data_IF_594454415233
#
_entry.id   IF_594454415233
#
_cell.length_a   1.000
_cell.length_b   1.000
_cell.length_c   1.000
_cell.angle_alpha   90.00
_cell.angle_beta   90.00
_cell.angle_gamma   90.00
#
_symmetry.space_group_name_H-M   'P 1'
#
loop_
_entity.id
_entity.type
_entity.pdbx_description
1 polymer ?
#
# COMPACT_ATOMS: atom_id res chain seq x y z
N UNK A 1 -11.93 26.70 1.01
CA UNK A 1 -13.01 27.60 0.71
C UNK A 1 -13.23 28.54 1.29
N UNK A 2 -12.98 30.00 0.83
CA UNK A 2 -13.46 31.01 1.78
C UNK A 2 -14.48 32.05 1.70
N UNK A 3 -15.54 31.25 0.56
CA UNK A 3 -16.79 31.68 0.63
C UNK A 3 -17.83 31.40 0.08
N UNK A 4 -18.64 30.77 0.14
CA UNK A 4 -19.62 29.70 -0.21
C UNK A 4 -20.73 30.41 -1.29
N UNK A 5 -20.74 32.14 -1.08
CA UNK A 5 -21.30 32.72 -2.30
C UNK A 5 -20.22 32.77 -3.60
N UNK A 6 -19.27 32.94 -3.32
CA UNK A 6 -18.84 33.41 -4.10
C UNK A 6 -17.03 32.14 -4.57
N UNK A 7 -17.69 30.80 -4.43
CA UNK A 7 -16.75 29.64 -4.08
C UNK A 7 -15.10 29.36 -5.03
N UNK A 8 -14.12 30.29 -4.68
CA UNK A 8 -13.03 30.44 -5.29
C UNK A 8 -12.05 29.14 -4.59
N UNK A 9 -11.18 28.94 -5.49
CA UNK A 9 -10.32 28.13 -5.02
C UNK A 9 -8.63 28.85 -5.19
N UNK A 10 -7.66 28.82 -4.31
CA UNK A 10 -6.64 29.48 -4.19
C UNK A 10 -5.68 28.00 -5.28
N UNK A 11 -5.15 28.86 -6.32
CA UNK A 11 -4.36 28.30 -7.30
C UNK A 11 -3.03 27.90 -7.09
N UNK A 12 -2.37 29.14 -6.27
CA UNK A 12 -0.79 29.13 -6.47
C UNK A 12 -0.27 28.30 -5.15
N UNK A 13 0.72 27.28 -4.76
CA UNK A 13 0.77 27.06 -3.86
C UNK A 13 2.68 26.13 -4.28
N UNK A 14 3.29 27.05 -3.83
CA UNK A 14 4.71 26.60 -4.70
C UNK A 14 5.15 25.29 -4.20
N UNK A 15 4.47 24.97 -2.86
CA UNK A 15 5.56 23.43 -2.53
C UNK A 15 4.66 22.46 -3.23
N UNK A 16 3.13 22.42 -3.27
CA UNK A 16 2.44 21.79 -4.07
C UNK A 16 3.24 21.04 -5.88
N UNK A 17 3.37 22.62 -6.23
CA UNK A 17 3.93 22.50 -7.59
C UNK A 17 5.43 21.95 -7.43
N UNK A 18 6.10 22.21 -6.25
CA UNK A 18 7.65 21.12 -6.04
C UNK A 18 7.27 19.70 -6.40
N UNK A 19 6.29 19.41 -5.46
CA UNK A 19 6.24 17.97 -4.92
C UNK A 19 5.29 17.20 -5.96
N UNK A 20 4.54 18.12 -7.17
CA UNK A 20 4.25 17.52 -8.04
C UNK A 20 5.13 17.21 -9.23
N UNK A 21 6.39 18.08 -9.61
CA UNK A 21 6.91 18.15 -10.25
C UNK A 21 7.86 16.55 -9.88
N UNK A 22 8.83 16.84 -8.71
CA UNK A 22 9.31 15.65 -8.00
C UNK A 22 8.82 14.26 -8.47
N UNK A 23 7.55 14.39 -8.10
CA UNK A 23 6.86 12.90 -8.54
C UNK A 23 6.96 12.50 -9.78
N UNK A 24 6.63 13.51 -11.06
CA UNK A 24 6.82 12.80 -12.10
C UNK A 24 8.45 13.13 -12.50
N UNK A 25 8.96 13.42 -11.95
CA UNK A 25 10.73 12.94 -12.47
C UNK A 25 10.56 11.68 -12.18
N UNK A 26 10.48 11.42 -11.24
CA UNK A 26 10.56 9.45 -10.53
C UNK A 26 9.85 8.50 -11.42
N UNK A 27 8.60 9.37 -11.78
CA UNK A 27 7.39 8.14 -12.46
C UNK A 27 6.74 9.67 -13.44
N UNK A 28 6.81 9.17 -14.82
CA UNK A 28 5.91 9.96 -15.98
C UNK A 28 4.72 10.21 -16.19
N UNK A 29 4.64 8.52 -15.39
CA UNK A 29 3.27 8.27 -15.51
C UNK A 29 2.33 8.27 -14.56
N UNK A 30 2.91 8.62 -13.63
CA UNK A 30 1.96 8.70 -12.12
C UNK A 30 0.92 9.57 -12.20
N UNK A 31 -0.38 9.39 -11.89
CA UNK A 31 -1.81 9.97 -11.92
C UNK A 31 -2.01 10.29 -10.59
N UNK A 32 -1.70 12.00 -10.15
CA UNK A 32 -1.86 12.84 -8.92
C UNK A 32 -3.24 13.42 -8.80
N UNK A 33 -3.54 12.80 -7.90
CA UNK A 33 -5.41 13.20 -7.63
C UNK A 33 -5.37 14.63 -6.27
N UNK A 34 -6.28 15.50 -6.31
CA UNK A 34 -6.78 16.43 -5.15
C UNK A 34 -7.62 15.43 -4.13
N UNK A 35 -7.32 15.55 -3.23
CA UNK A 35 -7.92 15.29 -1.85
C UNK A 35 -8.89 16.41 -1.44
N UNK A 36 -10.55 16.08 -1.12
CA UNK A 36 -11.05 17.11 -0.51
C UNK A 36 -10.88 17.16 1.09
N UNK A 37 -10.44 17.75 1.59
CA UNK A 37 -10.83 17.90 3.40
C UNK A 37 -11.83 18.00 3.71
N UNK A 38 -12.14 16.92 4.57
CA UNK A 38 -13.45 16.88 5.25
C UNK A 38 -13.18 17.72 6.54
N UNK A 39 -14.37 18.72 6.70
CA UNK A 39 -14.71 18.96 8.25
C UNK A 39 -16.35 19.69 7.89
N UNK A 40 -16.81 19.80 9.16
CA UNK A 40 -18.74 20.31 9.36
C UNK A 40 -18.58 21.99 8.27
N UNK A 41 -17.91 22.33 8.40
CA UNK A 41 -17.71 24.05 8.07
C UNK A 41 -17.80 23.67 6.37
N UNK A 42 -16.71 22.67 5.89
CA UNK A 42 -16.60 22.17 4.36
C UNK A 42 -17.93 21.71 3.92
N UNK A 43 -18.77 20.82 4.35
CA UNK A 43 -20.00 20.42 4.72
C UNK A 43 -20.72 21.32 4.46
N UNK A 44 -21.08 22.27 5.15
CA UNK A 44 -21.90 23.00 5.01
C UNK A 44 -21.94 24.16 4.15
N UNK A 45 -20.66 24.87 3.71
CA UNK A 45 -20.58 25.58 2.21
C UNK A 45 -20.73 24.49 0.97
N UNK A 46 -20.50 23.08 1.30
CA UNK A 46 -20.67 22.12 -0.13
C UNK A 46 -22.99 22.28 0.05
N UNK A 47 -23.33 22.43 0.82
CA UNK A 47 -24.66 22.19 0.93
C UNK A 47 -25.15 23.83 0.32
N UNK A 48 -24.71 24.55 0.91
CA UNK A 48 -25.02 26.05 0.31
C UNK A 48 -24.58 26.05 -1.16
N UNK A 49 -23.73 25.85 -1.62
CA UNK A 49 -23.35 25.69 -2.94
C UNK A 49 -24.11 25.07 -3.77
N UNK A 50 -24.38 23.57 -3.45
CA UNK A 50 -24.90 22.50 -4.09
C UNK A 50 -26.40 22.40 -4.78
N UNK A 51 -27.12 23.37 -3.09
CA UNK A 51 -28.64 23.95 -3.94
C UNK A 51 -28.61 25.21 -4.09
N UNK A 52 -27.88 25.75 -5.28
CA UNK A 52 -27.83 26.58 -5.99
C UNK A 52 -27.06 25.97 -7.39
N UNK A 53 -27.84 26.04 -8.37
CA UNK A 53 -27.61 25.46 -9.44
C UNK A 53 -26.32 26.35 -10.33
N UNK A 54 -26.25 27.82 -10.03
CA UNK A 54 -25.31 28.66 -10.28
C UNK A 54 -24.19 28.81 -9.68
N UNK A 55 -23.75 28.39 -8.32
CA UNK A 55 -23.00 28.13 -7.51
C UNK A 55 -22.09 26.84 -8.02
N UNK A 56 -23.50 26.01 -7.39
CA UNK A 56 -22.31 24.65 -8.49
C UNK A 56 -21.75 24.46 -9.31
N UNK A 57 -22.49 25.09 -10.75
CA UNK A 57 -21.78 25.02 -11.73
C UNK A 57 -20.23 25.80 -11.56
N UNK A 58 -20.25 26.91 -11.00
CA UNK A 58 -18.99 27.69 -10.78
C UNK A 58 -18.20 26.58 -10.34
N UNK A 59 -18.33 26.09 -9.15
CA UNK A 59 -17.82 25.48 -8.42
C UNK A 59 -16.85 24.30 -8.90
N UNK A 60 -17.82 23.56 -9.58
CA UNK A 60 -16.98 22.52 -10.40
C UNK A 60 -16.13 22.79 -11.32
N UNK A 61 -16.51 24.13 -11.87
CA UNK A 61 -15.56 24.63 -12.89
C UNK A 61 -14.12 25.18 -12.27
N UNK A 62 -13.93 25.93 -11.09
CA UNK A 62 -13.13 26.00 -10.45
C UNK A 62 -12.42 24.96 -9.73
N UNK A 63 -13.03 23.84 -9.79
CA UNK A 63 -12.39 22.60 -9.21
C UNK A 63 -11.59 21.99 -10.44
N UNK A 64 -12.10 21.78 -11.64
CA UNK A 64 -11.26 21.59 -12.94
C UNK A 64 -10.08 22.34 -13.04
N UNK A 65 -10.17 23.88 -13.21
CA UNK A 65 -9.47 25.00 -13.23
C UNK A 65 -8.13 24.45 -12.19
N UNK A 66 -8.40 24.33 -11.15
CA UNK A 66 -7.59 24.14 -9.65
C UNK A 66 -6.48 22.94 -10.43
N UNK A 67 -7.39 21.64 -10.74
CA UNK A 67 -6.22 20.59 -11.04
C UNK A 67 -5.68 21.20 -12.40
N UNK A 68 -6.33 21.91 -13.42
CA UNK A 68 -5.20 22.20 -14.64
C UNK A 68 -4.16 23.25 -14.62
N UNK A 69 -4.39 23.88 -13.32
CA UNK A 69 -3.46 24.74 -13.05
C UNK A 69 -2.04 24.08 -12.07
N UNK A 70 -2.27 23.17 -11.66
CA UNK A 70 -1.39 22.31 -10.80
C UNK A 70 -0.78 21.14 -11.25
N UNK A 71 -1.17 21.19 -12.65
CA UNK A 71 -0.84 19.89 -12.81
C UNK A 71 -1.04 18.10 -12.56
N UNK A 72 -2.38 18.04 -11.71
CA UNK A 72 -3.57 17.62 -11.01
C UNK A 72 -4.48 16.83 -12.29
N UNK A 73 -4.71 15.20 -11.99
CA UNK A 73 -5.40 14.07 -12.94
C UNK A 73 -6.68 14.06 -12.28
N UNK A 74 -7.22 14.00 -11.25
CA UNK A 74 -8.28 14.02 -10.58
C UNK A 74 -8.39 14.39 -9.36
N UNK A 75 -9.58 14.06 -8.84
CA UNK A 75 -10.28 15.13 -7.27
C UNK A 75 -11.02 13.90 -6.67
N UNK A 76 -10.46 13.45 -5.04
CA UNK A 76 -11.20 12.42 -4.61
C UNK A 76 -11.85 13.13 -3.20
N UNK A 77 -13.10 12.41 -3.11
CA UNK A 77 -13.71 12.99 -2.39
C UNK A 77 -13.87 11.91 -1.31
N UNK A 78 -13.24 11.98 0.29
CA UNK A 78 -13.18 11.54 0.89
C UNK A 78 -15.18 11.44 1.78
N UNK A 79 -15.91 10.22 1.08
CA UNK A 79 -17.21 10.38 1.71
C UNK A 79 -17.54 9.34 2.72
N UNK A 80 -17.00 10.08 3.89
CA UNK A 80 -17.69 9.71 5.30
C UNK A 80 -17.93 10.93 6.25
N UNK A 81 -18.61 10.95 7.32
CA UNK A 81 -19.14 12.08 8.33
C UNK A 81 -17.59 13.37 8.49
N UNK A 82 -17.81 14.24 8.05
CA UNK A 82 -19.17 14.90 8.04
C UNK A 82 -19.55 14.99 6.12
N UNK A 83 -19.04 15.08 5.32
CA UNK A 83 -19.10 14.71 4.05
C UNK A 83 -20.33 14.28 3.63
N UNK A 84 -20.53 12.65 4.22
CA UNK A 84 -21.97 11.83 4.16
C UNK A 84 -23.10 12.41 4.55
N UNK A 85 -23.03 13.65 5.12
CA UNK A 85 -24.40 13.79 5.31
C UNK A 85 -25.22 15.02 4.56
N UNK A 86 -24.31 14.92 3.26
CA UNK A 86 -24.96 15.29 2.15
C UNK A 86 -25.93 14.90 1.98
N UNK A 87 -27.19 14.90 1.45
CA UNK A 87 -28.66 14.14 1.03
C UNK A 87 -28.32 13.30 -0.49
N UNK A 88 -28.87 12.14 -0.11
CA UNK A 88 -29.14 11.57 -1.88
C UNK A 88 -29.25 12.27 -2.68
N UNK A 89 -29.72 13.34 -2.86
CA UNK A 89 -29.99 13.96 -4.07
C UNK A 89 -28.53 15.10 -4.24
N UNK A 90 -28.51 15.67 -3.11
CA UNK A 90 -27.04 16.69 -2.98
C UNK A 90 -25.48 16.16 -3.74
N UNK A 91 -25.71 14.89 -2.99
CA UNK A 91 -24.83 14.11 -3.41
C UNK A 91 -24.49 13.40 -5.06
N UNK A 92 -25.91 13.24 -5.39
CA UNK A 92 -26.44 13.26 -7.08
C UNK A 92 -26.00 14.43 -7.91
N UNK A 93 -26.74 15.50 -7.20
CA UNK A 93 -26.15 16.89 -8.07
C UNK A 93 -24.69 17.62 -7.47
N UNK A 94 -24.17 16.87 -6.89
CA UNK A 94 -22.66 17.44 -7.28
C UNK A 94 -21.65 16.36 -7.80
N UNK A 95 -21.63 15.47 -8.23
CA UNK A 95 -21.33 14.38 -8.81
C UNK A 95 -21.36 14.57 -10.31
N UNK A 96 -22.84 14.42 -10.49
CA UNK A 96 -23.45 15.16 -11.65
C UNK A 96 -22.44 16.11 -12.27
N UNK A 97 -22.70 17.27 -11.61
CA UNK A 97 -21.64 18.68 -11.92
C UNK A 97 -20.27 18.61 -12.05
N UNK A 98 -19.47 17.77 -11.27
CA UNK A 98 -18.05 17.60 -11.19
C UNK A 98 -18.05 16.62 -12.50
N UNK A 99 -19.09 15.74 -13.06
CA UNK A 99 -18.31 14.84 -13.80
C UNK A 99 -18.57 15.37 -15.10
N UNK A 100 -19.59 16.05 -15.41
CA UNK A 100 -19.92 17.56 -16.69
C UNK A 100 -18.62 18.08 -16.90
N UNK A 101 -18.16 18.94 -15.32
CA UNK A 101 -16.65 19.57 -15.90
C UNK A 101 -15.73 19.52 -16.08
N UNK A 102 -15.45 17.27 -15.82
CA UNK A 102 -14.47 17.23 -15.94
C UNK A 102 -14.46 16.30 -17.12
N UNK A 103 -15.41 15.71 -17.76
CA UNK A 103 -15.30 15.15 -19.14
C UNK A 103 -14.76 13.80 -19.00
N UNK A 104 -13.82 13.55 -20.11
CA UNK A 104 -12.61 12.81 -20.18
C UNK A 104 -11.38 13.04 -19.67
N UNK A 105 -11.15 14.70 -19.10
CA UNK A 105 -9.74 15.39 -19.25
C UNK A 105 -9.26 14.70 -17.50
N UNK A 106 -10.35 14.62 -16.88
CA UNK A 106 -9.61 14.40 -14.97
C UNK A 106 -11.07 13.23 -14.43
N UNK A 107 -10.03 12.60 -13.89
CA UNK A 107 -10.96 11.45 -12.92
C UNK A 107 -11.36 12.72 -11.71
N UNK A 108 -12.40 11.37 -11.54
CA UNK A 108 -13.52 11.66 -10.37
C UNK A 108 -13.68 10.50 -9.30
N UNK A 109 -12.56 10.52 -8.16
CA UNK A 109 -12.79 9.31 -7.11
C UNK A 109 -13.67 9.67 -5.78
N UNK A 110 -14.01 8.66 -5.10
CA UNK A 110 -14.83 8.64 -4.06
C UNK A 110 -14.06 7.78 -3.30
N UNK A 111 -13.45 7.77 -1.86
CA UNK A 111 -13.13 6.67 -0.64
C UNK A 111 -13.96 7.00 0.09
N UNK A 112 -14.76 5.92 0.32
CA UNK A 112 -16.16 5.60 0.92
C UNK A 112 -15.62 4.88 2.17
N UNK A 113 -16.58 4.60 3.39
CA UNK A 113 -16.49 3.98 4.29
C UNK A 113 -18.43 3.28 4.95
N UNK A 114 -18.39 2.49 5.61
CA UNK A 114 -19.51 2.05 5.90
C UNK A 114 -20.07 2.01 6.99
N UNK A 115 -19.23 2.73 7.94
CA UNK A 115 -19.12 2.40 9.66
C UNK A 115 -20.75 3.37 10.31
N UNK A 116 -20.97 4.78 9.41
CA UNK A 116 -21.56 5.46 10.05
C UNK A 116 -23.22 5.89 8.97
N UNK A 117 -24.10 5.81 10.11
CA UNK A 117 -25.56 6.29 9.07
C UNK A 117 -25.43 7.58 8.34
N UNK A 118 -25.62 7.51 6.93
CA UNK A 118 -25.74 7.95 5.79
C UNK A 118 -24.93 7.87 5.44
N UNK A 119 -23.55 7.50 5.57
CA UNK A 119 -22.11 6.88 4.59
C UNK A 119 -22.86 6.30 3.35
N UNK A 120 -23.54 4.65 3.31
CA UNK A 120 -24.26 4.25 2.54
C UNK A 120 -25.42 5.13 1.45
N UNK A 121 -26.54 5.37 2.34
CA UNK A 121 -28.17 5.40 2.04
C UNK A 121 -27.71 6.80 1.70
N UNK A 122 -26.88 7.87 1.59
CA UNK A 122 -26.45 9.04 1.18
C UNK A 122 -26.19 9.01 -0.28
N UNK A 123 -25.54 8.11 -0.66
CA UNK A 123 -24.25 8.18 -1.68
C UNK A 123 -25.57 7.61 -3.00
N UNK A 124 -25.64 8.46 -3.98
CA UNK A 124 -26.45 8.36 -5.03
C UNK A 124 -25.65 7.56 -6.47
N UNK A 125 -26.34 6.44 -6.02
CA UNK A 125 -25.67 5.39 -6.83
C UNK A 125 -25.87 5.38 -8.77
N UNK A 126 -27.01 6.28 -9.20
CA UNK A 126 -26.85 6.67 -10.32
C UNK A 126 -25.57 7.47 -10.56
N UNK A 127 -25.47 8.27 -10.05
CA UNK A 127 -24.27 9.57 -10.41
C UNK A 127 -23.11 8.92 -9.67
N UNK A 128 -22.59 7.60 -9.18
CA UNK A 128 -21.59 7.56 -9.04
C UNK A 128 -21.81 6.63 -10.23
N UNK A 129 -21.90 5.56 -10.50
CA UNK A 129 -22.19 4.86 -11.64
C UNK A 129 -21.75 5.82 -12.92
N UNK A 130 -22.17 6.64 -13.22
CA UNK A 130 -22.22 7.76 -13.79
C UNK A 130 -20.61 8.59 -14.30
N UNK A 131 -20.32 8.75 -13.16
CA UNK A 131 -19.05 9.92 -13.54
C UNK A 131 -17.94 9.92 -12.14
N UNK A 132 -18.18 8.46 -11.74
CA UNK A 132 -16.80 7.90 -10.71
C UNK A 132 -15.80 7.02 -11.68
N UNK A 133 -15.03 7.17 -11.30
CA UNK A 133 -13.60 6.37 -12.07
C UNK A 133 -13.38 5.31 -10.75
N UNK A 134 -12.95 6.15 -9.69
CA UNK A 134 -12.20 4.78 -8.66
C UNK A 134 -13.21 5.04 -7.44
N UNK A 135 -13.58 4.15 -7.32
CA UNK A 135 -14.53 3.72 -6.26
C UNK A 135 -13.68 2.87 -4.84
N UNK A 136 -12.89 3.76 -4.05
CA UNK A 136 -12.09 3.09 -2.76
C UNK A 136 -13.20 3.17 -1.49
N UNK A 137 -12.70 1.64 -1.06
CA UNK A 137 -13.29 1.50 0.07
C UNK A 137 -12.71 1.30 1.23
N UNK A 138 -12.39 2.47 2.59
CA UNK A 138 -11.97 2.65 3.71
C UNK A 138 -12.49 0.86 4.52
N UNK A 139 -11.69 0.24 3.64
CA UNK A 139 -11.91 -1.18 4.24
C UNK A 139 -11.65 -1.55 5.97
N UNK A 140 -10.76 -0.93 6.47
CA UNK A 140 -11.02 -0.65 7.83
C UNK A 140 -12.21 -0.02 8.80
N UNK A 141 -12.91 0.47 7.61
CA UNK A 141 -14.18 1.04 8.09
C UNK A 141 -15.42 0.61 7.56
N UNK A 142 -15.19 -0.57 6.58
CA UNK A 142 -16.10 -1.21 5.82
C UNK A 142 -16.23 -2.84 6.29
N UNK A 143 -16.58 -3.08 7.09
CA UNK A 143 -17.07 -4.20 7.82
C UNK A 143 -17.82 -5.46 6.39
N UNK A 144 -18.42 -4.75 5.83
CA UNK A 144 -19.22 -5.65 4.87
C UNK A 144 -19.59 -4.81 3.50
N UNK A 145 -18.27 -5.28 2.06
CA UNK A 145 -18.34 -4.06 1.13
C UNK A 145 -19.81 -4.14 0.01
N UNK A 146 -20.27 -5.50 0.05
CA UNK A 146 -21.57 -5.66 -0.22
C UNK A 146 -22.78 -4.84 -0.22
N UNK A 147 -22.50 -4.01 0.90
CA UNK A 147 -24.11 -3.21 1.33
C UNK A 147 -23.60 -1.96 -0.20
N UNK A 148 -22.71 -1.41 -0.55
CA UNK A 148 -22.72 -0.92 -1.49
C UNK A 148 -23.06 -1.15 -3.16
N UNK A 149 -22.96 -2.71 -3.22
CA UNK A 149 -23.73 -3.62 -4.24
C UNK A 149 -25.41 -3.01 -3.89
N UNK A 150 -25.89 -3.49 -3.05
CA UNK A 150 -27.00 -3.82 -2.72
C UNK A 150 -27.61 -2.74 -2.86
N UNK A 151 -26.59 -1.55 -2.58
CA UNK A 151 -27.29 0.32 -2.59
C UNK A 151 -27.01 0.73 -4.40
N UNK A 152 -26.77 -0.41 -5.08
CA UNK A 152 -27.01 -0.13 -6.58
C UNK A 152 -25.38 0.64 -6.90
N UNK A 153 -24.63 0.44 -6.58
CA UNK A 153 -23.11 0.85 -6.65
C UNK A 153 -22.45 -0.27 -7.80
N UNK A 154 -22.16 -0.15 -8.91
CA UNK A 154 -21.28 -1.02 -9.46
C UNK A 154 -20.32 -1.65 -8.98
N UNK A 155 -20.61 -3.28 -8.76
CA UNK A 155 -19.08 -3.71 -8.11
C UNK A 155 -18.00 -3.81 -9.01
N UNK A 156 -18.19 -3.66 -10.41
CA UNK A 156 -16.64 -3.16 -11.12
C UNK A 156 -16.15 -1.44 -10.84
N UNK A 157 -17.13 -0.76 -9.95
CA UNK A 157 -15.85 0.20 -9.40
C UNK A 157 -15.28 0.00 -8.49
N UNK A 158 -15.62 -1.25 -7.52
CA UNK A 158 -15.15 -1.25 -6.23
C UNK A 158 -13.48 -1.42 -6.04
N UNK A 159 -13.13 -0.65 -5.26
CA UNK A 159 -11.71 -1.10 -4.72
C UNK A 159 -11.39 -1.45 -3.43
N UNK A 160 -10.33 -1.97 -2.91
CA UNK A 160 -9.68 -2.49 -1.74
C UNK A 160 -9.23 -1.31 -1.03
N UNK A 161 -9.26 -1.02 0.39
CA UNK A 161 -8.41 0.03 0.68
C UNK A 161 -7.61 -0.88 1.97
N UNK A 162 -5.99 -1.12 1.74
CA UNK A 162 -5.16 -1.36 2.58
C UNK A 162 -4.96 -0.23 3.88
N UNK A 163 -4.76 -0.77 5.14
CA UNK A 163 -4.74 0.06 6.60
C UNK A 163 -3.11 -0.13 6.87
N UNK A 164 -2.41 0.01 6.44
CA UNK A 164 -1.00 -0.18 6.60
C UNK A 164 -0.54 0.54 7.84
N UNK A 165 -0.79 1.30 7.92
CA UNK A 165 -0.50 2.35 9.45
C UNK A 165 -0.75 1.76 10.59
N UNK A 166 -1.84 0.65 10.43
CA UNK A 166 -2.26 -0.30 12.14
C UNK A 166 -1.21 -1.26 11.45
N UNK A 167 -0.28 -2.06 10.98
CA UNK A 167 0.22 -2.56 11.15
C UNK A 167 -0.01 -3.61 9.96
N UNK A 168 -0.75 -4.01 9.24
CA UNK A 168 -1.11 -4.72 8.38
C UNK A 168 -0.60 -5.14 7.41
N UNK A 169 -0.14 -6.36 6.82
CA UNK A 169 1.43 -6.45 6.08
C UNK A 169 0.58 -6.50 5.03
N UNK A 170 1.00 -6.15 3.60
CA UNK A 170 0.76 -6.48 2.40
C UNK A 170 0.42 -7.88 1.86
N UNK A 171 0.78 -8.85 2.22
CA UNK A 171 0.04 -9.91 1.83
C UNK A 171 -1.20 -10.26 2.49
N UNK A 172 -1.46 -9.79 3.70
CA UNK A 172 -2.92 -9.74 4.58
C UNK A 172 -3.65 -9.18 3.51
N UNK A 173 -3.03 -7.55 3.18
CA UNK A 173 -3.58 -6.96 2.22
C UNK A 173 -4.40 -7.85 0.85
N UNK A 174 -3.23 -8.33 0.29
CA UNK A 174 -3.29 -8.89 -1.13
C UNK A 174 -4.17 -10.15 -0.65
N UNK A 175 -4.62 -10.77 0.27
CA UNK A 175 -5.18 -12.02 0.24
C UNK A 175 -6.71 -11.38 0.43
N UNK A 176 -7.21 -10.06 1.56
CA UNK A 176 -8.27 -9.74 1.49
C UNK A 176 -8.92 -9.16 0.30
N UNK A 177 -8.14 -8.57 -0.99
CA UNK A 177 -8.23 -8.16 -2.20
C UNK A 177 -8.42 -9.01 -2.75
N UNK A 178 -8.07 -10.37 -2.99
CA UNK A 178 -7.99 -11.91 -3.78
C UNK A 178 -9.28 -11.81 -3.50
N UNK A 179 -9.51 -11.82 -1.85
CA UNK A 179 -10.61 -12.44 -1.62
C UNK A 179 -12.18 -11.77 -2.18
N UNK A 180 -12.13 -10.63 -2.59
CA UNK A 180 -13.01 -9.95 -3.60
C UNK A 180 -14.37 -9.47 -2.54
N UNK A 181 -15.41 -9.44 -3.12
CA UNK A 181 -16.92 -9.06 -2.54
C UNK A 181 -17.94 -10.35 -2.71
N UNK A 182 -18.19 -10.69 -1.89
CA UNK A 182 -19.60 -11.50 -1.95
C UNK A 182 -20.82 -11.10 -2.01
N UNK A 183 -21.96 -10.71 -2.90
CA UNK A 183 -22.62 -10.75 -2.66
C UNK A 183 -24.03 -11.43 -3.51
N UNK A 184 -25.26 -11.52 -2.70
CA UNK A 184 -25.71 -12.90 -3.69
C UNK A 184 -25.53 -14.59 -4.39
N UNK A 185 -24.66 -14.67 -3.88
CA UNK A 185 -23.75 -15.76 -4.78
C UNK A 185 -23.13 -15.80 -5.28
N UNK A 186 -22.71 -14.18 -5.97
CA UNK A 186 -22.13 -13.99 -6.49
C UNK A 186 -20.69 -13.79 -5.91
N UNK A 187 -19.10 -13.42 -6.77
CA UNK A 187 -17.83 -13.05 -6.34
C UNK A 187 -17.86 -11.69 -7.13
N UNK A 188 -17.38 -11.20 -7.06
CA UNK A 188 -16.59 -9.37 -7.46
C UNK A 188 -15.38 -9.45 -7.33
N UNK A 189 -14.65 -9.44 -8.38
CA UNK A 189 -13.03 -8.86 -7.76
C UNK A 189 -13.07 -7.41 -7.39
N UNK A 190 -12.63 -6.72 -6.34
CA UNK A 190 -11.84 -5.48 -6.91
C UNK A 190 -10.99 -5.32 -7.49
N UNK A 191 -11.25 -3.85 -7.53
CA UNK A 191 -10.67 -3.56 -8.86
C UNK A 191 -9.19 -2.84 -8.85
N UNK A 192 -8.77 -1.80 -8.21
CA UNK A 192 -8.16 -1.13 -7.02
C UNK A 192 -7.81 -1.23 -6.03
N UNK A 193 -6.50 -1.57 -5.20
CA UNK A 193 -6.01 -1.42 -4.04
C UNK A 193 -5.71 0.20 -3.80
N UNK A 194 -6.01 0.80 -2.74
CA UNK A 194 -5.45 1.97 -2.47
C UNK A 194 -4.52 1.60 -0.92
N UNK A 195 -3.95 1.95 -0.44
CA UNK A 195 -3.56 2.29 0.66
C UNK A 195 -3.65 3.65 1.84
N UNK A 196 -4.17 3.80 2.67
CA UNK A 196 -4.27 4.69 3.88
C UNK A 196 -3.09 4.24 4.96
N UNK A 197 -2.26 5.89 4.98
CA UNK A 197 -1.77 6.78 4.34
C UNK A 197 -0.38 6.28 3.83
N UNK A 198 -0.10 7.56 3.41
CA UNK A 198 1.68 7.62 3.32
C UNK A 198 2.66 8.82 4.44
N UNK A 199 2.19 9.65 4.77
CA UNK A 199 2.29 10.10 5.88
C UNK A 199 2.54 10.27 7.22
N UNK A 200 2.27 8.72 7.83
CA UNK A 200 2.32 8.38 9.06
C UNK A 200 3.83 8.44 9.83
N UNK A 201 3.37 7.97 11.56
CA UNK A 201 5.03 8.30 11.88
C UNK A 201 5.96 6.88 11.43
N UNK A 202 4.82 6.10 10.72
CA UNK A 202 5.73 4.75 10.37
C UNK A 202 5.97 4.53 9.00
N UNK A 203 6.14 5.63 8.21
CA UNK A 203 5.94 5.74 6.73
C UNK A 203 6.65 4.59 6.17
N UNK A 204 8.20 4.46 6.87
CA UNK A 204 9.26 3.43 6.31
C UNK A 204 8.49 2.34 6.28
N UNK A 205 7.88 1.69 6.97
CA UNK A 205 6.65 0.62 6.59
C UNK A 205 5.95 0.60 6.31
N UNK A 206 4.82 1.38 5.41
CA UNK A 206 3.73 1.55 5.05
C UNK A 206 4.56 1.53 3.39
N UNK A 207 5.51 2.27 3.14
CA UNK A 207 6.62 2.13 1.47
C UNK A 207 6.61 1.19 1.53
N UNK A 208 7.52 0.65 2.69
CA UNK A 208 7.34 -0.91 1.87
C UNK A 208 6.89 -2.12 1.85
N UNK A 209 5.23 -1.76 2.55
CA UNK A 209 4.31 -2.87 2.25
C UNK A 209 3.75 -2.42 1.13
N UNK A 210 4.46 -0.90 0.70
CA UNK A 210 3.61 -0.84 -0.73
C UNK A 210 4.54 -1.62 -2.18
N UNK A 211 5.76 -1.69 -1.80
CA UNK A 211 6.65 -2.18 -2.89
C UNK A 211 6.39 -3.82 -2.91
N UNK A 212 5.82 -4.07 -2.02
CA UNK A 212 5.77 -5.60 -2.25
C UNK A 212 4.12 -5.61 -2.48
N UNK A 213 3.10 -4.89 -2.11
CA UNK A 213 1.85 -4.70 -2.62
C UNK A 213 1.81 -4.99 -4.07
N UNK A 214 2.17 -4.52 -5.31
CA UNK A 214 2.85 -4.28 -6.67
C UNK A 214 2.56 -6.08 -7.14
N UNK A 215 3.87 -7.04 -6.54
CA UNK A 215 3.66 -8.22 -6.94
C UNK A 215 3.12 -9.08 -6.18
N UNK A 216 1.79 -9.08 -5.27
CA UNK A 216 1.32 -10.03 -4.74
C UNK A 216 -0.06 -9.34 -5.62
N UNK A 217 -0.51 -8.32 -6.46
CA UNK A 217 -1.43 -8.07 -7.08
C UNK A 217 -1.10 -8.39 -8.98
N UNK A 218 -0.13 -8.42 -9.26
CA UNK A 218 0.07 -8.59 -10.24
C UNK A 218 0.19 -10.05 -10.62
N UNK A 219 -0.12 -11.16 -9.49
CA UNK A 219 0.58 -12.46 -9.85
C UNK A 219 1.81 -13.02 -10.36
N UNK A 220 3.06 -11.82 -10.63
CA UNK A 220 3.73 -11.73 -11.22
C UNK A 220 4.64 -10.35 -10.04
N UNK A 221 6.46 -10.84 -9.50
CA UNK A 221 6.84 -11.93 -10.64
C UNK A 221 6.62 -13.41 -9.43
N UNK A 222 6.47 -14.57 -10.16
CA UNK A 222 6.83 -15.98 -9.39
C UNK A 222 8.07 -15.32 -8.33
N UNK A 223 9.18 -14.41 -8.75
CA UNK A 223 10.28 -14.58 -7.72
C UNK A 223 10.44 -12.44 -7.59
N UNK A 224 9.84 -12.38 -6.13
CA UNK A 224 10.00 -10.72 -5.96
C UNK A 224 11.58 -10.53 -5.74
N UNK A 225 12.14 -9.48 -6.61
CA UNK A 225 13.33 -9.00 -6.35
C UNK A 225 13.60 -8.06 -4.91
N UNK A 226 14.21 -8.16 -3.92
CA UNK A 226 14.72 -6.64 -2.97
C UNK A 226 15.89 -6.60 -2.48
N UNK A 227 16.17 -5.38 -2.17
CA UNK A 227 17.54 -4.67 -1.91
C UNK A 227 17.15 -3.57 -1.03
N UNK A 228 17.63 -3.89 0.46
CA UNK A 228 17.43 -2.74 1.35
C UNK A 228 18.40 -2.03 1.16
N UNK A 229 19.15 -2.37 0.53
CA UNK A 229 20.29 -0.74 0.35
C UNK A 229 20.05 0.00 -0.36
N UNK A 230 18.65 0.41 -1.23
CA UNK A 230 17.98 1.55 -1.40
C UNK A 230 17.17 2.47 -0.55
N UNK A 231 16.65 1.40 0.85
CA UNK A 231 16.16 2.12 1.72
C UNK A 231 17.10 2.73 2.69
N UNK A 232 18.53 2.13 3.21
CA UNK A 232 19.58 2.88 3.53
C UNK A 232 19.79 4.27 3.03
N UNK A 233 20.18 3.88 1.86
CA UNK A 233 20.74 5.02 0.73
C UNK A 233 19.89 6.01 0.76
N UNK A 234 18.92 5.99 1.06
CA UNK A 234 17.95 7.40 1.25
C UNK A 234 17.84 8.05 2.69
N UNK A 235 18.27 7.37 4.06
CA UNK A 235 18.65 7.94 5.17
C UNK A 235 20.07 8.60 4.80
N UNK A 236 19.68 10.02 5.59
CA UNK A 236 20.56 10.43 6.09
C UNK A 236 21.86 10.39 7.67
N UNK A 237 21.91 9.19 8.08
CA UNK A 237 22.41 8.91 8.69
C UNK A 237 22.83 6.81 8.78
N UNK A 238 24.20 6.73 8.46
CA UNK A 238 24.44 5.22 8.39
C UNK A 238 24.20 4.68 9.54
N UNK A 239 23.33 3.30 9.45
CA UNK A 239 23.57 2.56 10.46
C UNK A 239 23.59 1.39 10.15
N UNK A 240 23.47 0.40 11.17
CA UNK A 240 24.23 -0.90 11.42
C UNK A 240 22.98 -2.10 11.17
N UNK A 241 23.51 -3.70 10.87
CA UNK A 241 22.50 -4.51 11.40
C UNK A 241 22.61 -4.97 13.54
N UNK A 242 21.66 -4.26 13.81
CA UNK A 242 21.39 -4.55 15.47
C UNK A 242 20.68 -5.80 16.08
N UNK A 243 19.46 -6.39 15.07
CA UNK A 243 19.11 -7.50 15.35
C UNK A 243 18.64 -8.24 14.10
N UNK A 244 18.45 -9.69 13.79
CA UNK A 244 17.28 -10.63 12.78
C UNK A 244 16.89 -10.89 13.17
N UNK A 245 15.62 -10.93 12.46
CA UNK A 245 14.40 -12.03 12.39
C UNK A 245 14.44 -12.95 11.54
N UNK A 246 14.60 -14.39 11.88
CA UNK A 246 14.16 -14.96 10.46
C UNK A 246 12.91 -16.06 10.90
N UNK A 247 11.87 -16.23 9.83
CA UNK A 247 10.95 -16.89 9.66
C UNK A 247 11.25 -18.37 9.38
N UNK A 248 11.13 -19.44 9.64
CA UNK A 248 11.37 -20.50 9.30
C UNK A 248 10.57 -21.90 9.56
N UNK A 249 9.96 -22.63 8.91
CA UNK A 249 9.59 -24.07 9.32
C UNK A 249 10.07 -25.65 8.30
N UNK A 250 9.61 -25.63 7.01
CA UNK A 250 10.19 -26.30 6.53
C UNK A 250 11.41 -26.14 5.65
N UNK A 251 11.17 -24.44 5.45
CA UNK A 251 12.27 -23.82 4.81
C UNK A 251 12.33 -22.46 5.47
N UNK A 252 12.97 -21.63 4.53
CA UNK A 252 13.35 -20.06 5.05
C UNK A 252 12.02 -19.35 4.32
N UNK A 253 11.28 -19.10 5.22
CA UNK A 253 10.39 -18.56 4.82
C UNK A 253 10.57 -16.89 4.52
N UNK A 254 10.68 -16.61 5.64
CA UNK A 254 11.00 -14.78 5.58
C UNK A 254 12.59 -14.35 6.34
N UNK A 255 13.07 -13.18 6.24
CA UNK A 255 13.99 -12.38 7.08
C UNK A 255 13.76 -11.06 7.07
N UNK A 256 14.08 -10.77 8.58
CA UNK A 256 13.75 -8.99 8.49
C UNK A 256 15.13 -8.66 9.39
N UNK A 257 15.59 -7.96 9.13
CA UNK A 257 16.59 -6.66 10.04
C UNK A 257 16.01 -5.59 10.89
N UNK A 258 16.38 -5.09 11.80
CA UNK A 258 16.37 -3.66 12.79
C UNK A 258 17.81 -3.33 12.76
N UNK A 259 17.99 -2.40 12.06
CA UNK A 259 18.51 -1.32 12.14
C UNK A 259 18.97 -0.29 12.96
N UNK A 260 20.41 -0.07 13.51
CA UNK A 260 20.54 1.61 14.53
C UNK A 260 21.60 2.17 13.87
N UNK A 261 21.80 3.30 14.47
CA UNK A 261 22.50 4.51 14.09
C UNK A 261 23.84 4.27 15.24
N UNK A 262 25.22 4.14 15.03
CA UNK A 262 25.82 4.03 16.35
C UNK A 262 26.14 4.72 17.46
N UNK A 263 24.99 5.44 17.43
CA UNK A 263 25.04 6.38 18.89
C UNK A 263 23.44 5.63 19.33
N UNK A 264 22.68 5.24 18.63
CA UNK A 264 21.62 4.65 18.92
C UNK A 264 20.15 5.42 18.48
N UNK A 265 20.56 6.79 18.03
CA UNK A 265 19.32 7.88 18.24
C UNK A 265 18.19 7.66 16.99
N UNK A 266 18.59 6.55 16.00
CA UNK A 266 18.12 6.39 14.96
C UNK A 266 18.05 4.95 14.67
N UNK A 267 16.77 4.48 14.94
CA UNK A 267 16.53 2.84 15.16
C UNK A 267 15.42 2.97 13.83
N UNK A 268 15.49 1.73 12.86
CA UNK A 268 14.77 1.14 11.69
C UNK A 268 14.64 0.00 11.79
N UNK A 269 13.36 -0.91 11.58
CA UNK A 269 12.76 -1.90 11.23
C UNK A 269 13.04 -2.11 9.97
N UNK A 270 13.43 -2.90 9.02
CA UNK A 270 13.74 -3.08 7.66
C UNK A 270 12.65 -3.81 7.14
N UNK A 271 12.39 -4.22 5.82
CA UNK A 271 11.27 -5.07 5.37
C UNK A 271 11.38 -6.11 5.96
N UNK A 272 10.12 -7.10 6.01
CA UNK A 272 10.16 -8.38 6.27
C UNK A 272 10.44 -8.83 4.49
N UNK A 273 11.11 -9.72 4.07
CA UNK A 273 11.35 -10.40 3.15
C UNK A 273 11.42 -11.89 2.83
N UNK A 274 9.74 -12.27 2.40
CA UNK A 274 9.41 -13.48 2.60
C UNK A 274 8.12 -13.58 2.66
N UNK A 275 7.30 -14.61 3.18
CA UNK A 275 6.11 -15.12 3.63
C UNK A 275 5.92 -15.35 5.17
N UNK A 276 4.84 -15.19 5.40
CA UNK A 276 4.17 -15.23 7.05
C UNK A 276 4.32 -16.47 7.48
N UNK A 277 4.59 -17.99 6.50
CA UNK A 277 4.81 -19.22 6.92
C UNK A 277 5.85 -19.13 8.14
N UNK A 278 6.00 -20.31 8.56
CA UNK A 278 7.06 -20.92 9.79
C UNK A 278 6.57 -19.91 10.83
N UNK A 279 7.66 -20.29 12.12
CA UNK A 279 7.88 -19.78 13.20
C UNK A 279 9.12 -18.45 12.71
N UNK A 280 8.71 -17.57 13.45
CA UNK A 280 9.22 -16.26 14.27
C UNK A 280 10.74 -16.86 15.01
N UNK A 281 12.14 -16.54 14.61
CA UNK A 281 12.87 -16.86 15.99
C UNK A 281 13.06 -15.77 17.20
N UNK A 282 13.34 -15.88 17.93
CA UNK A 282 13.99 -15.14 19.11
C UNK A 282 14.79 -14.39 18.28
N UNK A 283 14.63 -12.40 18.01
CA UNK A 283 15.80 -11.71 17.59
C UNK A 283 17.31 -12.22 17.80
N UNK A 284 17.73 -12.43 17.02
CA UNK A 284 19.37 -12.92 16.75
C UNK A 284 20.08 -11.13 16.92
N UNK A 285 20.51 -11.02 18.12
CA UNK A 285 20.86 -9.67 18.57
C UNK A 285 22.61 -9.05 17.93
N UNK A 286 23.20 -8.80 17.70
CA UNK A 286 23.68 -8.19 17.34
C UNK A 286 24.88 -6.72 17.75
N UNK A 287 26.08 -7.01 18.00
CA UNK A 287 26.72 -5.87 18.97
C UNK A 287 27.72 -5.07 18.13
N UNK A 288 28.12 -6.22 17.08
CA UNK A 288 29.08 -5.21 16.35
C UNK A 288 28.58 -5.66 14.95
N UNK A 289 27.55 -5.71 14.44
CA UNK A 289 27.23 -5.54 13.31
C UNK A 289 27.19 -7.21 12.74
N UNK A 290 27.09 -7.55 11.48
CA UNK A 290 27.32 -8.65 10.60
C UNK A 290 28.08 -8.82 9.56
N UNK A 291 29.21 -9.77 9.70
CA UNK A 291 30.09 -9.43 8.91
C UNK A 291 30.16 -11.10 8.03
N UNK A 292 29.45 -11.77 8.01
CA UNK A 292 29.32 -12.96 7.43
C UNK A 292 27.94 -13.70 7.65
N UNK A 293 27.26 -14.53 6.90
CA UNK A 293 26.35 -15.64 7.24
C UNK A 293 26.43 -16.61 6.15
N UNK A 294 26.51 -17.85 6.04
CA UNK A 294 26.50 -19.24 5.33
C UNK A 294 24.68 -19.39 5.12
N UNK A 295 24.24 -19.94 3.68
CA UNK A 295 22.72 -20.32 3.60
C UNK A 295 22.77 -21.79 2.72
N UNK A 296 22.17 -22.29 2.54
CA UNK A 296 22.01 -23.75 1.96
C UNK A 296 20.61 -23.74 0.84
N UNK A 297 20.26 -23.68 -0.14
CA UNK A 297 19.23 -23.77 -1.33
C UNK A 297 19.31 -25.09 -1.58
N UNK A 298 18.08 -25.79 -2.27
CA UNK A 298 17.57 -27.02 -2.21
C UNK A 298 15.98 -26.42 -3.03
N UNK A 299 15.82 -27.82 -4.02
CA UNK A 299 14.50 -27.91 -4.85
C UNK A 299 13.49 -28.48 -3.56
N UNK A 300 12.48 -27.57 -2.89
CA UNK A 300 10.87 -27.98 -2.28
C UNK A 300 9.91 -27.60 -3.24
N UNK A 301 9.34 -28.86 -3.02
CA UNK A 301 8.20 -28.83 -4.07
C UNK A 301 7.69 -28.08 -5.80
N UNK A 302 9.95 -28.23 -6.35
CA UNK A 302 9.41 -28.05 -7.48
C UNK A 302 10.91 -26.67 -7.82
N UNK A 303 10.54 -25.81 -6.62
CA UNK A 303 11.36 -24.65 -6.44
C UNK A 303 12.22 -24.71 -5.68
N UNK A 304 13.10 -23.81 -6.52
CA UNK A 304 14.92 -23.75 -5.99
C UNK A 304 14.83 -23.06 -4.46
N UNK A 305 14.80 -22.31 -3.77
CA UNK A 305 14.98 -22.39 -2.34
C UNK A 305 15.84 -22.05 -1.46
N UNK A 306 15.85 -20.54 -0.21
CA UNK A 306 16.63 -20.94 0.56
C UNK A 306 16.24 -21.70 1.63
N UNK A 307 16.75 -22.68 1.79
CA UNK A 307 16.18 -24.10 2.96
C UNK A 307 16.57 -24.02 4.22
N UNK A 308 17.87 -23.21 4.30
CA UNK A 308 19.13 -23.21 5.42
C UNK A 308 19.35 -21.30 5.55
N UNK A 309 19.13 -21.06 6.77
CA UNK A 309 20.29 -20.04 6.78
C UNK A 309 20.90 -19.90 8.73
N UNK A 310 22.41 -19.71 8.17
CA UNK A 310 23.14 -19.71 9.39
C UNK A 310 23.62 -18.15 9.80
N UNK A 311 23.12 -17.91 11.10
CA UNK A 311 23.75 -16.61 11.16
C UNK A 311 24.26 -16.66 12.52
N UNK A 312 25.31 -15.82 13.20
CA UNK A 312 26.20 -16.45 14.35
C UNK A 312 26.09 -18.13 14.88
N UNK A 313 26.38 -18.89 13.87
CA UNK A 313 26.70 -20.37 14.43
C UNK A 313 25.21 -21.44 14.64
N UNK A 314 24.19 -20.13 14.27
CA UNK A 314 22.77 -20.76 14.39
C UNK A 314 22.05 -21.25 13.66
N UNK A 315 21.72 -21.86 12.77
CA UNK A 315 20.83 -22.37 11.95
C UNK A 315 19.33 -22.57 11.74
N UNK A 316 18.53 -21.91 10.87
CA UNK A 316 17.21 -21.80 10.69
C UNK A 316 16.71 -22.15 9.13
N UNK A 317 15.95 -23.32 9.03
CA UNK A 317 15.60 -24.22 10.48
C UNK A 317 16.71 -24.78 10.72
N UNK A 318 16.76 -25.44 12.10
CA UNK A 318 17.47 -26.11 12.73
C UNK A 318 17.97 -27.19 11.99
N UNK A 319 17.22 -27.78 11.00
CA UNK A 319 17.53 -29.13 9.96
C UNK A 319 17.05 -28.87 9.01
N UNK A 320 17.77 -29.13 7.87
CA UNK A 320 16.63 -29.20 6.43
C UNK A 320 16.33 -30.18 6.30
N UNK A 321 14.42 -29.84 5.80
CA UNK A 321 13.47 -30.99 5.48
C UNK A 321 14.24 -31.70 5.04
N UNK A 322 13.69 -33.30 5.16
CA UNK A 322 13.93 -34.35 4.49
C UNK A 322 13.31 -34.60 2.47
N UNK A 323 12.79 -33.63 2.75
CA UNK A 323 12.14 -33.67 1.65
C UNK A 323 12.72 -32.70 0.03
N UNK A 324 13.55 -31.90 0.54
CA UNK A 324 14.86 -31.28 -0.21
C UNK A 324 15.64 -31.76 -0.82
N UNK A 325 15.81 -31.84 -2.07
CA UNK A 325 16.35 -32.19 -2.73
C UNK A 325 17.49 -31.17 -3.48
N UNK A 326 18.94 -31.78 -3.83
CA UNK A 326 19.80 -31.01 -4.66
C UNK A 326 20.09 -29.97 -3.70
N UNK A 327 20.62 -30.19 -2.85
CA UNK A 327 21.20 -28.91 -1.86
C UNK A 327 22.37 -28.34 -2.33
N UNK A 328 22.56 -26.99 -2.02
CA UNK A 328 23.66 -26.32 -2.76
C UNK A 328 24.08 -25.42 -0.93
N UNK A 329 25.19 -25.22 -0.74
CA UNK A 329 25.85 -24.27 0.49
C UNK A 329 26.79 -23.35 -0.32
N UNK A 330 25.90 -21.97 0.34
CA UNK A 330 26.57 -20.68 0.26
C UNK A 330 27.07 -20.04 1.08
N UNK A 331 28.37 -19.10 1.13
CA UNK A 331 28.60 -18.30 2.50
C UNK A 331 28.71 -16.45 1.67
N UNK A 332 28.35 -15.81 2.28
CA UNK A 332 28.37 -14.57 2.45
C UNK A 332 29.09 -14.06 3.10
N UNK A 333 30.33 -13.46 2.54
CA UNK A 333 31.37 -12.53 3.35
C UNK A 333 31.40 -10.92 2.97
N UNK A 334 31.47 -10.13 4.05
CA UNK A 334 31.69 -8.64 3.79
C UNK A 334 33.18 -8.45 3.23
N UNK A 335 33.32 -7.84 1.98
CA UNK A 335 34.62 -7.37 1.83
C UNK A 335 35.24 -6.57 3.43
N UNK A 336 36.86 -6.54 3.10
CA UNK A 336 37.72 -6.17 4.54
C UNK A 336 37.42 -4.54 4.60
N UNK A 337 37.71 -4.46 5.63
CA UNK A 337 36.39 -2.92 6.17
C UNK A 337 35.21 -2.73 5.96
N UNK A 338 34.06 -3.84 5.55
CA UNK A 338 33.02 -3.25 5.63
C UNK A 338 32.41 -4.52 6.23
N UNK A 339 31.09 -3.88 6.74
CA UNK A 339 30.23 -4.74 7.06
C UNK A 339 28.88 -4.78 6.43
N UNK A 340 27.87 -6.29 6.74
CA UNK A 340 26.96 -6.21 6.11
C UNK A 340 25.47 -5.26 6.85
N UNK A 341 25.27 -4.00 6.49
CA UNK A 341 24.00 -3.43 6.38
C UNK A 341 22.69 -4.02 6.04
N UNK A 342 22.16 -4.63 5.55
CA UNK A 342 21.19 -4.94 5.27
C UNK A 342 21.09 -5.97 4.19
N UNK A 343 20.45 -6.55 3.76
CA UNK A 343 19.77 -7.36 2.70
C UNK A 343 19.13 -7.34 1.60
N UNK A 344 20.05 -7.89 0.36
CA UNK A 344 19.26 -8.05 -1.30
C UNK A 344 19.35 -9.59 -1.46
N UNK A 345 18.43 -9.70 -2.60
CA UNK A 345 18.15 -10.99 -2.63
C UNK A 345 16.57 -11.12 -3.48
N UNK A 346 15.85 -12.31 -3.52
CA UNK A 346 14.35 -12.54 -3.99
C UNK A 346 13.63 -13.52 -3.08
N UNK A 347 12.19 -13.17 -3.25
CA UNK A 347 11.67 -14.20 -2.83
C UNK A 347 10.69 -15.09 -3.75
N UNK A 348 9.93 -16.20 -3.55
CA UNK A 348 9.44 -16.80 -4.74
C UNK A 348 8.23 -17.41 -4.07
N UNK A 349 7.01 -17.74 -5.12
CA UNK A 349 6.30 -18.51 -4.91
C UNK A 349 6.27 -20.12 -5.15
N UNK A 350 5.90 -20.67 -3.46
CA UNK A 350 5.67 -22.19 -3.92
C UNK A 350 4.23 -22.62 -3.75
N UNK A 351 3.80 -23.45 -4.67
CA UNK A 351 2.65 -24.56 -4.25
C UNK A 351 2.36 -25.65 -3.32
N UNK A 352 2.16 -25.51 -2.17
CA UNK A 352 1.86 -26.77 -1.59
C UNK A 352 0.90 -27.81 -2.00
N UNK A 353 1.30 -29.11 -1.71
CA UNK A 353 0.81 -30.18 -2.29
C UNK A 353 -0.90 -30.62 -1.53
N UNK A 354 -1.54 -29.69 -0.57
CA UNK A 354 -2.37 -29.59 -0.62
C UNK A 354 -3.37 -28.46 -0.97
N UNK A 355 -2.88 -27.82 -2.19
CA UNK A 355 -3.41 -26.97 -2.97
C UNK A 355 -3.62 -25.16 -2.11
N UNK A 356 -2.65 -25.40 -1.49
CA UNK A 356 -2.45 -23.71 -1.06
C UNK A 356 -0.74 -23.42 -1.29
N UNK A 357 -0.50 -22.41 -1.28
CA UNK A 357 0.64 -21.52 -1.68
C UNK A 357 1.45 -20.68 -0.33
N UNK A 358 2.75 -20.93 -0.52
CA UNK A 358 3.91 -19.96 0.34
C UNK A 358 5.27 -19.15 -0.64
N UNK A 359 5.14 -17.94 -0.21
CA UNK A 359 6.40 -17.40 -0.22
C UNK A 359 7.50 -16.98 0.76
N UNK A 360 8.10 -17.87 0.23
CA UNK A 360 9.64 -18.05 0.59
C UNK A 360 10.96 -17.55 0.13
N UNK A 361 12.13 -17.10 0.78
CA UNK A 361 13.08 -16.57 0.68
C UNK A 361 13.66 -17.65 -0.88
N UNK A 362 14.02 -17.12 -1.93
CA UNK A 362 14.41 -17.62 -2.97
C UNK A 362 16.40 -17.57 -3.19
N UNK A 363 16.41 -16.24 -3.37
CA UNK A 363 18.23 -16.18 -2.82
C UNK A 363 18.21 -14.88 -1.97
N UNK A 364 19.79 -14.90 -1.57
CA UNK A 364 20.01 -13.87 -0.49
C UNK A 364 21.41 -13.96 -0.67
N UNK A 365 21.69 -12.12 -0.38
CA UNK A 365 22.90 -11.45 -0.37
C UNK A 365 23.29 -10.48 0.65
N UNK A 366 24.05 -10.30 1.01
CA UNK A 366 24.94 -9.16 2.17
C UNK A 366 24.83 -7.75 1.15
N UNK A 367 24.01 -6.49 1.65
CA UNK A 367 24.45 -5.09 1.17
C UNK A 367 25.17 -4.86 2.29
N UNK A 368 26.21 -4.35 1.55
CA UNK A 368 27.88 -3.81 2.62
C UNK A 368 28.05 -2.44 2.35
N UNK A 369 28.08 -1.94 3.73
CA UNK A 369 28.31 -0.48 3.78
C UNK A 369 29.88 -0.67 4.76
#
# INVERSE_FOLDING_TARGET
MSNPSSPTLQTSNTYLAQQVLDARAQNPDITIFALLAYTQEITNDLQTIINNPALLTTFATNVANFLANNDLNGFDIDWEQPTSQLSHKQCGQWLNALGKAFGDTYYLAISASSNQSGNVNNLNADAVNANVDVFNLQSYWVSNPSVFIAHGINADLLGFGAYLESGVTALYASQQYAAGIQYQSKQYPYQTMMSWRLDSSNWPFEQSQQLLMRPYLTGQPDVVVFDDGAILNAQTTPTIIQSIVIRSGDVVDAIQCTNASSDGSYVVQLLQHGGDGGNGNNPINLTNGLTAFSYVTGYWYGQNVVVQITINGTSYPATINPNVVDTQNFQVTAPAGRTIIAFSGQTCYVNLAGGGFSWVLSQINGVFG
#
